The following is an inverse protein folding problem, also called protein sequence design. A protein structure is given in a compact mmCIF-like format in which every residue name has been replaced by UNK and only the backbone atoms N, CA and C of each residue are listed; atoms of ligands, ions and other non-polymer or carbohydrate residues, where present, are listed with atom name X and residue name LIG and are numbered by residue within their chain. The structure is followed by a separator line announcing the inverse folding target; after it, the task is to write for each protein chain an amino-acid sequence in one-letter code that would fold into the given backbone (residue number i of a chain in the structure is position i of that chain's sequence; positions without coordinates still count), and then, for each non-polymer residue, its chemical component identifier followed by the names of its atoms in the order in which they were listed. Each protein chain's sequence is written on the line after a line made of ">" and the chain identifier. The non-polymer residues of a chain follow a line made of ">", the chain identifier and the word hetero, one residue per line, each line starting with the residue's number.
data_IF_983158902461
#
_entry.id   IF_983158902461
#
_cell.length_a   1.000
_cell.length_b   1.000
_cell.length_c   1.000
_cell.angle_alpha   90.00
_cell.angle_beta   90.00
_cell.angle_gamma   90.00
#
_symmetry.space_group_name_H-M   'P 1'
#
loop_
_entity.id
_entity.type
_entity.pdbx_description
1 polymer ?
#
# COMPACT_ATOMS: atom_id res chain seq x y z
N UNK A 1 11.43 20.15 1.32
CA UNK A 1 9.76 19.09 0.70
C UNK A 1 9.82 18.04 0.81
N UNK A 2 9.07 17.49 1.56
CA UNK A 2 9.09 15.96 1.61
C UNK A 2 8.76 15.47 0.19
N UNK A 3 9.66 14.30 -0.21
CA UNK A 3 9.44 13.89 -1.19
C UNK A 3 8.26 12.79 -1.45
N UNK A 4 7.13 13.36 -1.70
CA UNK A 4 5.80 12.61 -1.62
C UNK A 4 6.44 11.19 -2.97
N UNK A 5 6.51 10.15 -2.14
CA UNK A 5 6.90 9.12 -3.03
C UNK A 5 5.19 7.93 -3.20
N UNK A 6 4.70 8.34 -4.30
CA UNK A 6 3.47 7.69 -4.69
C UNK A 6 3.79 6.16 -5.30
N UNK A 7 3.14 4.92 -5.41
CA UNK A 7 2.99 3.85 -5.70
C UNK A 7 1.51 3.36 -6.47
N UNK A 8 1.46 2.36 -7.07
CA UNK A 8 -0.13 1.85 -7.69
C UNK A 8 -0.25 0.57 -7.33
N UNK A 9 -1.09 0.19 -6.39
CA UNK A 9 -1.30 -1.06 -6.16
C UNK A 9 -2.50 -1.82 -7.49
N UNK A 10 -1.80 -2.95 -7.80
CA UNK A 10 -2.46 -3.79 -9.36
C UNK A 10 -2.98 -4.66 -8.41
N UNK A 11 -3.79 -5.55 -9.10
CA UNK A 11 -3.70 -7.30 -8.90
C UNK A 11 -5.22 -7.42 -8.01
N UNK A 12 -6.06 -6.33 -7.43
CA UNK A 12 -7.01 -6.52 -6.38
C UNK A 12 -8.13 -6.62 -6.64
N UNK A 13 -8.47 -7.57 -8.10
CA UNK A 13 -9.27 -7.75 -8.87
C UNK A 13 -9.37 -9.70 -8.35
N UNK A 14 -8.36 -10.02 -8.08
CA UNK A 14 -8.29 -10.94 -7.44
C UNK A 14 -8.48 -11.30 -6.13
N UNK A 15 -8.75 -10.06 -4.97
CA UNK A 15 -9.18 -10.03 -3.76
C UNK A 15 -10.33 -10.05 -3.52
N UNK A 16 -10.53 -8.63 -3.02
CA UNK A 16 -11.58 -8.35 -2.60
C UNK A 16 -12.40 -6.99 -3.53
N UNK A 17 -11.66 -7.03 -4.61
CA UNK A 17 -11.40 -5.66 -5.61
C UNK A 17 -11.23 -4.74 -4.77
N UNK A 18 -11.69 -3.56 -5.59
CA UNK A 18 -11.03 -1.97 -5.35
C UNK A 18 -12.08 -1.13 -4.35
N UNK A 19 -13.57 -1.98 -3.55
CA UNK A 19 -14.25 -1.50 -2.95
C UNK A 19 -13.98 -1.61 -1.71
N UNK A 20 -13.02 -2.24 -1.17
CA UNK A 20 -12.05 -2.33 0.40
C UNK A 20 -11.22 -1.55 0.21
N UNK A 21 -10.63 -0.94 -0.65
CA UNK A 21 -9.86 0.60 -0.63
C UNK A 21 -11.03 1.50 0.05
N UNK A 22 -10.96 2.65 0.62
CA UNK A 22 -11.53 4.02 0.74
C UNK A 22 -10.29 4.97 1.24
N UNK A 23 -10.14 6.29 0.57
CA UNK A 23 -9.30 7.20 0.81
C UNK A 23 -9.12 7.83 2.05
N UNK A 24 -7.99 8.12 2.69
CA UNK A 24 -7.25 8.24 3.86
C UNK A 24 -6.81 6.79 4.74
N UNK A 25 -7.65 5.64 4.00
CA UNK A 25 -6.65 4.13 4.69
C UNK A 25 -5.50 3.79 4.95
N UNK A 26 -5.30 3.51 5.67
CA UNK A 26 -3.94 2.87 5.88
C UNK A 26 -3.34 1.44 5.49
N UNK A 27 -2.31 0.96 4.55
CA UNK A 27 -2.24 -0.12 4.05
C UNK A 27 -0.70 -0.42 4.47
N UNK A 28 -0.73 -1.47 4.55
CA UNK A 28 0.88 -2.55 4.52
C UNK A 28 1.56 -2.68 3.83
N UNK A 29 2.40 -2.56 3.41
CA UNK A 29 3.42 -3.23 2.26
C UNK A 29 4.08 -4.23 2.78
N UNK A 30 4.26 -5.14 2.35
CA UNK A 30 5.50 -6.58 2.52
C UNK A 30 6.22 -6.65 1.55
N UNK A 31 7.61 -7.23 1.87
CA UNK A 31 8.25 -7.74 0.96
C UNK A 31 7.87 -9.21 1.19
N UNK A 32 7.83 -10.24 -0.18
CA UNK A 32 7.34 -11.30 -0.44
C UNK A 32 8.41 -12.03 -1.32
N UNK A 33 9.92 -11.72 -0.87
CA UNK A 33 11.39 -12.12 -1.95
C UNK A 33 11.13 -14.03 -2.14
N UNK A 34 10.51 -14.52 -1.71
CA UNK A 34 9.80 -16.22 -1.80
C UNK A 34 8.80 -16.01 -2.97
N UNK A 35 8.14 -15.11 -3.55
CA UNK A 35 7.23 -14.72 -4.89
C UNK A 35 7.80 -15.63 -5.78
N UNK A 36 7.05 -16.70 -6.53
CA UNK A 36 7.94 -17.40 -7.64
C UNK A 36 8.03 -16.80 -8.94
N UNK A 37 7.38 -15.41 -9.04
CA UNK A 37 7.47 -14.42 -10.58
C UNK A 37 8.12 -13.51 -10.07
N UNK A 38 8.55 -12.76 -9.09
CA UNK A 38 9.18 -11.46 -8.75
C UNK A 38 10.24 -11.56 -7.66
N UNK A 39 11.41 -11.39 -7.71
CA UNK A 39 11.72 -11.56 -6.36
C UNK A 39 11.35 -9.94 -5.50
N UNK A 40 11.34 -8.81 -5.96
CA UNK A 40 10.94 -7.52 -5.77
C UNK A 40 9.93 -7.56 -5.29
N UNK A 41 8.95 -8.44 -5.16
CA UNK A 41 7.38 -8.42 -5.04
C UNK A 41 7.40 -7.77 -4.07
N UNK A 42 5.53 -6.93 -3.88
CA UNK A 42 5.24 -6.42 -2.36
C UNK A 42 4.20 -6.89 -2.12
N UNK A 43 3.48 -7.07 -1.58
CA UNK A 43 2.27 -7.38 -1.01
C UNK A 43 1.73 -6.28 -0.52
N UNK A 44 0.35 -5.74 -0.35
CA UNK A 44 -0.52 -4.63 -0.21
C UNK A 44 -1.48 -5.39 0.81
N UNK A 45 -1.61 -5.51 2.14
CA UNK A 45 -2.44 -5.49 2.79
C UNK A 45 -2.89 -4.19 3.82
N UNK A 46 -4.83 -5.02 3.72
CA UNK A 46 -5.63 -4.25 4.81
C UNK A 46 -5.66 -4.72 6.61
N UNK A 47 -5.71 -4.63 7.49
CA UNK A 47 -5.71 -4.52 8.32
C UNK A 47 -7.34 -4.87 8.96
N UNK A 48 -8.25 -5.96 9.08
CA UNK A 48 -7.80 -7.13 9.18
C UNK A 48 -8.40 -8.33 8.60
N UNK A 49 -8.12 -7.26 7.07
CA UNK A 49 -8.64 -8.01 5.66
C UNK A 49 -7.36 -8.85 4.98
N UNK A 50 -6.57 -8.88 5.18
CA UNK A 50 -5.49 -9.13 5.20
C UNK A 50 -4.90 -8.75 3.20
N UNK A 51 -4.93 -9.39 2.47
CA UNK A 51 -3.94 -9.41 1.27
C UNK A 51 -5.48 -8.72 0.19
N UNK A 52 -4.47 -7.33 -0.16
CA UNK A 52 -5.81 -6.84 -1.29
C UNK A 52 -5.36 -6.51 -2.46
N UNK A 53 -3.82 -6.63 -3.13
CA UNK A 53 -2.89 -6.54 -4.03
C UNK A 53 -1.45 -6.58 -3.98
N UNK A 54 -0.91 -6.37 -5.55
CA UNK A 54 0.11 -5.81 -5.31
C UNK A 54 1.13 -4.65 -5.53
N UNK A 55 2.06 -4.30 -5.65
CA UNK A 55 2.91 -2.95 -5.65
C UNK A 55 3.29 -3.14 -7.45
N UNK A 56 2.78 -2.30 -8.09
CA UNK A 56 3.25 -2.34 -9.40
C UNK A 56 4.47 -2.44 -9.49
N UNK A 57 4.79 -3.32 -10.60
CA UNK A 57 6.55 -3.47 -10.66
C UNK A 57 6.97 -2.94 -12.29
N UNK A 58 6.12 -3.33 -13.18
CA UNK A 58 6.20 -3.18 -14.85
C UNK A 58 5.79 -1.68 -15.72
N UNK A 59 6.56 -1.11 -16.63
CA UNK A 59 5.88 -0.26 -17.24
C UNK A 59 4.90 0.31 -17.39
N UNK A 60 3.76 -1.11 -17.79
CA UNK A 60 2.83 -1.38 -18.41
C UNK A 60 1.29 -0.95 -17.39
N UNK A 61 2.22 -1.17 -15.86
CA UNK A 61 1.09 -0.86 -14.48
C UNK A 61 1.73 0.04 -13.32
N UNK A 62 2.77 0.97 -13.56
CA UNK A 62 3.49 1.55 -13.35
C UNK A 62 2.69 2.87 -13.86
N UNK A 63 2.17 3.42 -13.53
CA UNK A 63 1.35 5.22 -14.09
C UNK A 63 2.81 6.37 -13.55
N UNK A 64 2.50 7.16 -14.76
CA UNK A 64 3.73 8.59 -14.28
C UNK A 64 3.39 9.03 -12.97
N UNK A 65 4.21 9.24 -12.42
CA UNK A 65 4.64 9.88 -11.20
C UNK A 65 4.61 9.09 -9.70
N UNK A 66 4.46 7.39 -10.40
CA UNK A 66 4.23 6.49 -9.19
C UNK A 66 5.82 5.67 -9.39
N UNK A 67 6.40 5.31 -8.18
CA UNK A 67 7.70 4.28 -8.34
C UNK A 67 6.87 2.87 -8.61
N UNK A 68 7.87 2.17 -8.91
CA UNK A 68 7.81 0.66 -9.05
C UNK A 68 7.97 0.01 -7.56
N UNK A 69 7.97 -1.18 -7.30
CA UNK A 69 8.06 -2.34 -6.37
C UNK A 69 9.46 -1.98 -6.42
N UNK A 70 10.44 -2.67 -7.48
CA UNK A 70 11.93 -2.60 -7.32
C UNK A 70 12.32 -1.10 -6.86
N UNK A 71 11.85 0.09 -7.29
CA UNK A 71 12.40 1.34 -7.02
C UNK A 71 12.23 1.25 -5.32
N UNK A 72 11.22 1.01 -5.00
CA UNK A 72 10.86 0.92 -3.33
C UNK A 72 11.25 0.27 -2.97
N UNK A 73 11.91 -1.01 -3.27
CA UNK A 73 12.29 -2.35 -2.44
C UNK A 73 13.76 -1.72 -1.68
N UNK A 74 14.57 -1.35 -1.36
CA UNK A 74 15.64 -1.43 -0.57
C UNK A 74 15.76 0.21 0.25
N UNK A 75 14.05 0.60 0.07
CA UNK A 75 14.19 2.22 0.76
C UNK A 75 13.51 1.60 1.86
N UNK A 76 12.85 0.61 2.98
CA UNK A 76 12.37 -0.09 4.00
C UNK A 76 13.19 -1.16 4.47
N UNK A 77 12.89 -2.12 5.29
CA UNK A 77 13.10 -3.07 5.42
C UNK A 77 12.26 -4.27 4.99
N UNK A 78 11.74 -5.06 6.19
CA UNK A 78 10.35 -5.82 5.83
C UNK A 78 9.01 -5.79 5.11
N UNK A 79 8.68 -4.23 5.85
CA UNK A 79 7.33 -3.77 5.90
C UNK A 79 7.56 -2.10 5.80
N UNK A 80 6.56 -1.65 5.11
CA UNK A 80 6.51 -0.48 5.27
C UNK A 80 5.30 0.25 5.48
N UNK A 81 4.16 1.56 5.65
CA UNK A 81 2.99 1.90 5.41
C UNK A 81 2.51 2.90 4.38
N UNK A 82 1.67 2.61 3.82
CA UNK A 82 1.28 3.64 3.05
C UNK A 82 0.01 4.06 3.50
N UNK A 83 -1.08 5.62 2.93
CA UNK A 83 -2.09 5.81 2.73
C UNK A 83 -2.60 6.02 1.45
N UNK A 84 -3.90 5.29 1.13
CA UNK A 84 -4.66 5.69 -0.04
C UNK A 84 -4.72 7.33 -0.29
N UNK A 85 -4.28 7.43 -1.14
CA UNK A 85 -5.16 8.87 -1.63
C UNK A 85 -6.13 8.84 -3.20
N UNK A 86 -5.92 7.57 -3.79
CA UNK A 86 -6.62 7.84 -4.91
C UNK A 86 -7.12 6.77 -5.47
N UNK A 87 -8.48 6.48 -5.66
CA UNK A 87 -9.26 5.30 -6.23
C UNK A 87 -9.25 5.56 -7.90
N UNK A 88 -8.52 4.81 -8.34
CA UNK A 88 -9.12 4.90 -9.92
C UNK A 88 -9.52 3.86 -10.23
N UNK A 89 -10.48 3.72 -12.23
CA UNK A 89 -10.87 2.57 -12.53
C UNK A 89 -10.53 0.99 -12.01
N UNK A 90 -8.89 1.12 -12.11
CA UNK A 90 -7.82 -0.11 -12.09
C UNK A 90 -7.21 0.01 -11.38
N UNK A 91 -6.94 0.72 -10.46
CA UNK A 91 -5.49 0.88 -9.51
C UNK A 91 -5.96 1.70 -8.96
N UNK A 92 -4.85 1.74 -7.46
CA UNK A 92 -5.38 2.52 -6.16
C UNK A 92 -3.68 3.34 -5.68
N UNK A 93 -3.93 4.17 -5.82
CA UNK A 93 -2.79 4.93 -5.66
C UNK A 93 -2.28 5.55 -3.90
N UNK A 94 -1.29 4.92 -3.66
CA UNK A 94 -0.90 4.96 -2.47
C UNK A 94 0.62 5.96 -2.38
N UNK A 95 0.31 6.39 -1.14
CA UNK A 95 1.26 7.76 -0.36
C UNK A 95 2.06 6.50 0.30
N UNK A 96 3.64 6.72 0.66
CA UNK A 96 4.33 6.21 1.12
C UNK A 96 4.91 6.67 2.17
N UNK A 97 4.37 6.26 4.02
CA UNK A 97 4.66 6.60 4.70
C UNK A 97 6.47 7.05 5.14
N UNK A 98 6.76 8.08 5.18
CA UNK A 98 8.39 7.77 5.71
C UNK A 98 8.83 7.57 7.13
N UNK A 99 8.21 8.00 7.75
CA UNK A 99 8.12 7.87 9.19
C UNK A 99 6.56 7.98 9.98
N UNK A 100 6.67 6.22 10.42
CA UNK A 100 4.88 5.92 10.68
C UNK A 100 5.24 6.23 12.49
N UNK A 101 4.81 7.48 13.18
CA UNK A 101 4.81 7.03 14.77
C UNK A 101 3.26 6.51 15.21
N UNK A 102 2.84 5.36 14.93
CA UNK A 102 1.70 4.62 15.32
C UNK A 102 1.86 4.91 17.31
N UNK A 103 0.80 5.42 17.52
CA UNK A 103 0.00 5.73 18.38
C UNK A 103 -1.27 5.14 18.73
N UNK A 104 -1.48 3.84 19.55
CA UNK A 104 -1.98 3.07 20.03
C UNK A 104 -3.09 4.31 21.03
N UNK A 105 -4.29 4.71 20.60
CA UNK A 105 -5.38 5.39 21.60
C UNK A 105 -6.15 4.10 21.69
N UNK A 106 -6.49 3.88 23.06
CA UNK A 106 -7.83 3.40 23.71
C UNK A 106 -8.52 4.59 24.18
N UNK A 107 -9.67 4.34 23.40
CA UNK A 107 -10.46 5.35 23.62
C UNK A 107 -11.92 4.47 24.43
N UNK A 108 -12.04 4.76 25.48
CA UNK A 108 -13.79 4.22 25.80
C UNK A 108 -14.84 4.97 25.39
N UNK A 109 -15.70 3.89 25.49
CA UNK A 109 -17.04 4.01 24.80
C UNK A 109 -17.72 5.73 25.46
N UNK A 110 -17.44 5.68 26.46
CA UNK A 110 -17.52 7.16 27.60
C UNK A 110 -17.53 8.62 26.74
N UNK A 111 -16.59 8.39 25.91
CA UNK A 111 -16.37 9.83 25.42
C UNK A 111 -16.68 9.90 24.10
N UNK A 112 -17.70 9.48 23.57
CA UNK A 112 -18.33 9.31 22.28
C UNK A 112 -19.88 10.73 22.59
N UNK A 113 -20.08 10.71 23.94
CA UNK A 113 -21.50 11.53 24.26
C UNK A 113 -21.24 13.05 23.90
#
# INVERSE_FOLDING_TARGET
>A
MSDERYIAVIGSRHFYGKKIFKPAQIVKLVKEPENIYDDEAIRVEITPVGQVGYVANSTATVPRGCHSAGRIYDTFDQHCFGVVRFLTNETVIVELLEKVRMQIVLIEESDLN
#
